data_IF_015436002740
#
_entry.id   IF_015436002740
#
_cell.length_a   1.000
_cell.length_b   1.000
_cell.length_c   1.000
_cell.angle_alpha   90.00
_cell.angle_beta   90.00
_cell.angle_gamma   90.00
#
_symmetry.space_group_name_H-M   'P 1'
#
loop_
_entity.id
_entity.type
_entity.pdbx_description
1 polymer ?
#
# COMPACT_ATOMS: atom_id res chain seq x y z
N UNK A 1 8.06 -25.58 -2.08
CA UNK A 1 7.91 -24.85 -3.23
C UNK A 1 8.52 -23.23 -3.05
N UNK A 2 9.15 -22.77 -4.32
CA UNK A 2 9.97 -21.04 -3.72
C UNK A 2 8.56 -20.11 -4.04
N UNK A 3 8.54 -19.77 -2.76
CA UNK A 3 7.49 -18.69 -2.44
C UNK A 3 8.17 -17.30 -2.60
N UNK A 4 7.43 -16.11 -3.07
CA UNK A 4 7.91 -14.66 -2.96
C UNK A 4 6.99 -13.96 -2.70
N UNK A 5 6.87 -13.07 -1.45
CA UNK A 5 6.06 -11.93 -1.25
C UNK A 5 6.37 -10.89 -1.95
N UNK A 6 5.59 -9.96 -2.72
CA UNK A 6 5.65 -8.91 -3.35
C UNK A 6 4.97 -7.55 -2.89
N UNK A 7 5.13 -6.04 -2.63
CA UNK A 7 4.08 -5.27 -2.22
C UNK A 7 3.82 -4.48 -2.75
N UNK A 8 4.68 -4.11 -4.19
CA UNK A 8 4.43 -2.99 -4.86
C UNK A 8 4.64 -3.56 -6.51
N UNK A 9 4.05 -3.12 -7.51
CA UNK A 9 4.00 -3.43 -8.50
C UNK A 9 5.30 -3.10 -9.36
N UNK A 10 6.12 -2.20 -8.78
CA UNK A 10 7.90 -2.17 -9.29
C UNK A 10 8.42 -3.91 -8.55
N UNK A 11 8.33 -4.18 -7.47
CA UNK A 11 8.78 -5.17 -6.81
C UNK A 11 8.26 -6.84 -7.70
N UNK A 12 7.10 -6.61 -8.22
CA UNK A 12 6.72 -7.64 -8.74
C UNK A 12 7.58 -7.97 -10.47
N UNK A 13 7.82 -6.84 -11.00
CA UNK A 13 8.61 -6.55 -11.67
C UNK A 13 9.84 -7.02 -12.20
N UNK A 14 10.20 -6.06 -11.03
CA UNK A 14 11.73 -6.99 -10.97
C UNK A 14 11.92 -8.33 -10.57
N UNK A 15 10.83 -9.16 -9.81
CA UNK A 15 11.23 -10.30 -9.50
C UNK A 15 10.81 -11.28 -10.80
N UNK A 16 9.97 -11.11 -11.53
CA UNK A 16 9.53 -11.43 -12.65
C UNK A 16 10.53 -11.67 -13.70
N UNK A 17 11.21 -10.49 -13.85
CA UNK A 17 12.57 -9.99 -14.78
C UNK A 17 13.45 -10.91 -14.09
N UNK A 18 13.79 -11.30 -12.83
CA UNK A 18 14.67 -12.23 -12.33
C UNK A 18 14.68 -13.42 -12.53
N UNK A 19 12.70 -14.29 -12.72
CA UNK A 19 12.47 -15.29 -12.74
C UNK A 19 12.67 -15.92 -14.36
N UNK A 20 12.64 -14.79 -15.45
CA UNK A 20 12.17 -14.99 -16.46
C UNK A 20 13.04 -16.80 -17.09
N UNK A 21 13.76 -17.75 -16.14
CA UNK A 21 14.43 -18.94 -16.83
C UNK A 21 13.52 -19.77 -16.06
N UNK A 22 13.10 -19.46 -14.88
CA UNK A 22 12.20 -20.61 -14.32
C UNK A 22 10.92 -21.04 -14.89
N UNK A 23 11.00 -22.42 -15.09
CA UNK A 23 9.96 -23.01 -15.73
C UNK A 23 8.38 -22.76 -14.95
N UNK A 24 7.51 -22.26 -15.94
CA UNK A 24 6.49 -21.42 -15.27
C UNK A 24 6.16 -21.02 -13.76
N UNK A 25 5.92 -19.74 -13.75
CA UNK A 25 5.25 -18.63 -12.46
C UNK A 25 4.09 -18.56 -12.53
N UNK A 26 3.53 -19.06 -11.25
CA UNK A 26 2.45 -18.85 -11.00
C UNK A 26 2.20 -17.54 -9.94
N UNK A 27 1.12 -16.48 -10.58
CA UNK A 27 1.52 -15.30 -10.02
C UNK A 27 -0.44 -15.06 -9.02
N UNK A 28 -0.39 -15.17 -7.98
CA UNK A 28 -1.26 -14.95 -7.21
C UNK A 28 -1.18 -12.93 -6.87
N UNK A 29 -2.87 -12.39 -7.03
CA UNK A 29 -3.08 -11.20 -6.44
C UNK A 29 -4.08 -11.19 -5.70
N UNK A 30 -3.50 -11.06 -4.47
CA UNK A 30 -4.60 -10.75 -3.05
C UNK A 30 -4.95 -9.29 -3.41
N UNK A 31 -6.67 -9.65 -3.19
CA UNK A 31 -7.22 -8.12 -3.65
C UNK A 31 -7.82 -7.90 -1.74
N UNK A 32 -7.73 -8.55 -0.70
CA UNK A 32 -8.12 -8.78 0.71
C UNK A 32 -7.58 -9.63 1.50
N UNK A 33 -7.24 -8.87 2.72
CA UNK A 33 -6.79 -10.02 3.90
C UNK A 33 -7.33 -11.37 3.91
N UNK A 34 -8.57 -11.22 3.71
CA UNK A 34 -9.72 -12.94 3.73
C UNK A 34 -8.93 -13.76 2.72
N UNK A 35 -8.38 -13.22 1.50
CA UNK A 35 -7.61 -14.85 0.72
C UNK A 35 -6.44 -15.10 1.22
N UNK A 36 -6.20 -14.21 2.18
CA UNK A 36 -5.31 -15.14 2.78
C UNK A 36 -4.87 -16.18 3.86
N UNK A 37 -4.46 -17.51 3.70
CA UNK A 37 -4.65 -18.46 5.65
C UNK A 37 -3.89 -17.94 6.24
N UNK A 38 -4.50 -18.35 7.76
CA UNK A 38 -3.43 -17.91 8.68
C UNK A 38 -2.00 -17.92 8.99
N UNK A 39 -1.32 -18.88 8.07
CA UNK A 39 0.09 -19.08 7.67
C UNK A 39 0.65 -18.05 7.35
N UNK A 40 -0.05 -17.16 5.78
CA UNK A 40 0.25 -16.63 4.92
C UNK A 40 0.00 -15.10 5.84
N UNK A 41 -1.20 -15.09 6.47
CA UNK A 41 -0.98 -13.70 7.37
C UNK A 41 -0.17 -13.72 8.35
N UNK A 42 0.53 -14.51 8.98
CA UNK A 42 1.47 -14.51 9.91
C UNK A 42 3.04 -14.14 8.97
N UNK A 43 3.34 -14.91 7.89
CA UNK A 43 4.47 -15.19 7.81
C UNK A 43 4.48 -13.45 7.08
N UNK A 44 3.41 -12.91 6.69
CA UNK A 44 3.79 -11.67 6.09
C UNK A 44 3.22 -10.12 6.76
N UNK A 45 2.29 -10.09 7.82
CA UNK A 45 1.89 -9.25 8.29
C UNK A 45 1.90 -9.49 10.08
N UNK A 46 2.34 -10.65 10.48
CA UNK A 46 2.35 -10.45 11.92
C UNK A 46 3.22 -10.40 12.42
N UNK A 47 4.10 -11.69 12.07
CA UNK A 47 5.85 -12.25 12.80
C UNK A 47 6.42 -11.02 12.44
N UNK A 48 6.81 -10.62 14.02
CA UNK A 48 7.75 -9.60 14.40
C UNK A 48 9.49 -9.46 13.66
N UNK A 49 9.84 -11.07 13.10
CA UNK A 49 10.85 -10.92 12.19
C UNK A 49 10.70 -10.53 10.76
N UNK A 50 9.37 -10.36 10.10
CA UNK A 50 8.88 -10.61 8.88
C UNK A 50 8.32 -9.19 8.42
N UNK A 51 7.53 -9.10 9.06
CA UNK A 51 6.11 -8.13 9.25
C UNK A 51 6.93 -6.78 8.77
N UNK A 52 6.16 -5.67 7.94
CA UNK A 52 6.82 -4.56 7.56
C UNK A 52 5.70 -3.43 8.11
N UNK A 53 5.83 -2.84 8.91
CA UNK A 53 4.90 -1.91 10.33
C UNK A 53 5.77 -0.21 9.80
N UNK A 54 4.69 0.71 9.22
CA UNK A 54 4.61 1.61 9.00
C UNK A 54 4.27 2.51 10.43
N UNK A 55 5.27 3.59 10.99
CA UNK A 55 4.76 4.06 12.27
C UNK A 55 3.95 5.48 11.93
N UNK A 56 3.03 6.30 12.45
CA UNK A 56 2.37 6.99 12.50
C UNK A 56 3.17 8.49 13.27
N UNK A 57 3.21 9.14 12.64
CA UNK A 57 3.92 10.36 13.31
C UNK A 57 3.39 11.71 12.60
N UNK A 58 3.15 12.47 13.95
CA UNK A 58 2.49 13.68 13.73
C UNK A 58 3.65 15.46 13.41
N UNK A 59 3.76 15.92 12.58
CA UNK A 59 5.10 16.74 12.52
C UNK A 59 4.58 18.24 12.71
N UNK A 60 3.10 18.50 11.71
CA UNK A 60 2.66 19.63 12.36
C UNK A 60 1.08 19.55 12.62
N UNK A 61 0.91 19.54 13.99
CA UNK A 61 -0.45 19.28 14.37
C UNK A 61 -1.54 20.36 13.81
N UNK A 62 -1.19 21.87 13.39
CA UNK A 62 -2.22 22.44 12.89
C UNK A 62 -2.65 22.26 11.74
N UNK A 63 -1.42 22.15 10.57
CA UNK A 63 -2.11 21.68 9.36
C UNK A 63 -2.28 20.39 9.36
N UNK A 64 -2.47 18.94 10.14
CA UNK A 64 -3.05 18.25 10.03
C UNK A 64 -4.62 18.32 10.63
N UNK A 65 -4.71 18.94 11.65
CA UNK A 65 -6.39 19.54 11.44
C UNK A 65 -6.81 19.65 10.61
N UNK A 66 -6.41 21.06 10.01
CA UNK A 66 -6.77 21.28 8.67
C UNK A 66 -7.07 20.20 7.40
N UNK A 67 -6.17 19.33 7.44
CA UNK A 67 -6.76 18.38 5.90
C UNK A 67 -7.62 17.25 6.80
N UNK A 68 -7.66 16.90 7.99
CA UNK A 68 -8.78 16.02 8.72
C UNK A 68 -9.77 17.20 8.11
N UNK A 69 -9.75 18.21 9.10
CA UNK A 69 -11.22 18.77 8.62
C UNK A 69 -11.80 18.72 7.40
N UNK A 70 -10.74 19.03 6.04
CA UNK A 70 -10.70 19.08 4.74
C UNK A 70 -11.67 17.86 4.18
N UNK A 71 -10.73 16.80 4.40
CA UNK A 71 -11.20 15.22 3.87
C UNK A 71 -12.33 14.29 4.86
N UNK A 72 -12.36 14.83 5.91
CA UNK A 72 -13.47 14.23 6.74
C UNK A 72 -14.33 14.72 7.38
N UNK A 73 -14.37 16.24 7.64
CA UNK A 73 -15.49 16.79 7.91
C UNK A 73 -16.75 16.98 7.10
N UNK A 74 -17.96 17.57 7.47
CA UNK A 74 -19.34 17.84 7.12
C UNK A 74 -19.37 17.98 5.56
N UNK A 75 -18.19 19.50 5.15
CA UNK A 75 -18.64 20.07 3.70
C UNK A 75 -18.19 19.25 3.33
N UNK A 76 -18.89 19.11 1.86
CA UNK A 76 -18.51 18.27 0.51
C UNK A 76 -18.21 19.60 -0.49
N UNK A 77 -18.06 20.46 -0.45
CA UNK A 77 -17.65 21.45 -1.72
C UNK A 77 -16.22 21.69 -1.29
N UNK A 78 -15.09 21.58 -0.38
CA UNK A 78 -13.59 21.55 -0.04
C UNK A 78 -13.07 20.45 -0.58
N UNK A 79 -14.23 19.19 0.22
CA UNK A 79 -13.50 18.13 -0.19
C UNK A 79 -13.63 17.31 -1.58
N UNK A 80 -14.85 18.21 -2.51
CA UNK A 80 -14.51 17.70 -3.50
C UNK A 80 -13.32 18.48 -4.54
N UNK A 81 -13.43 19.51 -4.23
CA UNK A 81 -12.39 20.67 -4.85
C UNK A 81 -10.86 19.99 -4.62
N UNK A 82 -10.82 19.63 -3.35
CA UNK A 82 -9.30 18.84 -3.09
C UNK A 82 -9.26 17.86 -3.97
N UNK A 83 -10.26 16.70 -4.30
CA UNK A 83 -9.96 15.56 -5.06
C UNK A 83 -9.87 15.88 -5.86
N UNK A 84 -10.46 16.93 -6.98
CA UNK A 84 -10.41 17.41 -8.12
C UNK A 84 -8.95 17.73 -8.81
N UNK A 85 -9.25 18.30 -8.01
CA UNK A 85 -7.17 19.29 -7.95
C UNK A 85 -6.19 18.06 -7.98
N UNK A 86 -6.22 17.06 -7.21
CA UNK A 86 -5.42 16.66 -6.84
C UNK A 86 -4.92 14.79 -7.14
N UNK A 87 -6.55 14.43 -7.90
CA UNK A 87 -6.86 13.09 -7.59
C UNK A 87 -6.43 12.21 -8.66
N UNK A 88 -5.30 13.02 -9.69
CA UNK A 88 -4.37 12.23 -11.21
C UNK A 88 -3.09 12.74 -10.66
N UNK A 89 -2.59 13.30 -9.47
CA UNK A 89 -1.78 13.86 -8.93
C UNK A 89 -0.94 12.48 -8.46
N UNK A 90 -1.23 12.04 -7.27
CA UNK A 90 -0.87 11.18 -6.28
C UNK A 90 -0.52 9.76 -6.92
N UNK A 91 0.21 10.09 -8.03
CA UNK A 91 0.94 8.98 -8.25
C UNK A 91 2.77 8.72 -7.91
N UNK A 92 3.44 9.96 -7.49
CA UNK A 92 4.64 10.33 -6.64
C UNK A 92 4.64 11.17 -5.62
N UNK A 93 4.25 10.74 -4.49
CA UNK A 93 4.40 11.90 -3.26
C UNK A 93 5.59 11.43 -2.96
N UNK A 94 6.48 10.53 -3.21
CA UNK A 94 7.55 9.85 -2.66
C UNK A 94 8.96 10.05 -3.24
N UNK A 95 8.82 11.26 -3.70
CA UNK A 95 11.00 11.67 -4.64
C UNK A 95 11.32 11.62 -3.70
#
# INVERSE_FOLDING_TARGET
>A
KLQHWVYSEQEREEVMRNLKGAKKVEVQRYKGLGEMSAEQLWETTMNPATRTLLTVSIDDAAKTDQIFHMLMGGEVPPRKAFIQAHAKSVKNLDI
#
